data_IF_173953402708
#
_entry.id   IF_173953402708
#
_cell.length_a   1.000
_cell.length_b   1.000
_cell.length_c   1.000
_cell.angle_alpha   90.00
_cell.angle_beta   90.00
_cell.angle_gamma   90.00
#
_symmetry.space_group_name_H-M   'P 1'
#
loop_
_entity.id
_entity.type
_entity.pdbx_description
1 polymer ?
#
# COMPACT_ATOMS: atom_id res chain seq x y z
N UNK A 1 -6.30 25.51 -8.29
CA UNK A 1 -5.95 24.76 -6.62
C UNK A 1 -5.97 23.10 -7.12
N UNK A 2 -4.67 22.72 -7.19
CA UNK A 2 -5.12 20.81 -7.34
C UNK A 2 -5.73 20.62 -5.81
N UNK A 3 -6.02 19.70 -5.87
CA UNK A 3 -6.05 18.49 -4.63
C UNK A 3 -5.92 16.87 -4.91
N UNK A 4 -4.55 16.40 -4.47
CA UNK A 4 -4.48 15.31 -4.14
C UNK A 4 -4.46 14.54 -3.22
N UNK A 5 -5.14 13.34 -3.53
CA UNK A 5 -5.69 12.40 -2.39
C UNK A 5 -4.42 10.71 -2.79
N UNK A 6 -4.00 10.49 -1.85
CA UNK A 6 -3.08 9.14 -1.37
C UNK A 6 -3.77 8.24 -0.90
N UNK A 7 -4.39 7.29 -1.52
CA UNK A 7 -5.45 5.78 -1.09
C UNK A 7 -4.11 4.00 -1.02
N UNK A 8 -3.79 3.86 0.09
CA UNK A 8 -3.14 2.66 0.28
C UNK A 8 -3.77 1.83 1.10
N UNK A 9 -4.66 1.80 1.91
CA UNK A 9 -5.17 0.50 2.76
C UNK A 9 -6.72 0.27 2.24
N UNK A 10 -6.95 0.39 1.24
CA UNK A 10 -8.51 -0.30 0.66
C UNK A 10 -8.44 -1.72 0.25
N UNK A 11 -9.40 -1.96 1.47
CA UNK A 11 -9.59 -3.36 1.30
C UNK A 11 -10.57 -3.64 0.55
N UNK A 12 -11.01 -4.76 0.57
CA UNK A 12 -12.39 -5.11 -0.08
C UNK A 12 -13.82 -5.32 1.08
N UNK A 13 -13.18 -5.11 2.15
CA UNK A 13 -14.30 -5.08 3.60
C UNK A 13 -13.99 -4.27 4.39
N UNK A 14 -12.69 -3.90 4.37
CA UNK A 14 -11.96 -2.80 5.96
C UNK A 14 -11.45 -1.67 4.70
N UNK A 15 -11.48 -0.99 5.22
CA UNK A 15 -10.18 0.33 5.46
C UNK A 15 -9.56 1.00 6.32
N UNK A 16 -8.42 0.91 6.70
CA UNK A 16 -7.23 0.82 7.39
C UNK A 16 -7.74 0.24 8.72
N UNK A 17 -7.93 -1.25 8.21
CA UNK A 17 -8.52 -2.41 9.61
C UNK A 17 -9.78 -2.08 10.14
N UNK A 18 -10.86 -1.29 9.28
CA UNK A 18 -11.93 -0.67 9.93
C UNK A 18 -13.31 -1.45 8.90
N UNK A 19 -13.92 -1.89 9.88
CA UNK A 19 -15.17 -2.58 8.72
C UNK A 19 -15.50 -1.42 7.81
N UNK A 20 -16.43 -1.75 7.03
CA UNK A 20 -16.39 -1.01 5.76
C UNK A 20 -17.98 -1.00 5.84
N UNK A 21 -18.72 -0.12 6.52
CA UNK A 21 -19.80 0.67 7.10
C UNK A 21 -20.28 1.18 5.49
N UNK A 22 -21.65 1.39 5.32
CA UNK A 22 -22.14 2.54 4.23
C UNK A 22 -21.86 4.03 4.75
N UNK A 23 -21.70 4.24 5.46
CA UNK A 23 -21.55 5.46 6.38
C UNK A 23 -19.60 6.01 5.58
N UNK A 24 -19.21 4.72 6.05
CA UNK A 24 -17.28 5.01 5.92
C UNK A 24 -17.16 5.39 4.31
N UNK A 25 -18.26 4.63 3.80
CA UNK A 25 -18.07 4.03 2.13
C UNK A 25 -18.28 6.00 1.60
N UNK A 26 -19.53 5.83 2.34
CA UNK A 26 -20.32 7.76 1.76
C UNK A 26 -19.30 8.93 2.33
N UNK A 27 -18.43 8.70 3.19
CA UNK A 27 -17.58 9.76 3.99
C UNK A 27 -16.29 9.90 2.63
N UNK A 28 -15.82 8.85 2.56
CA UNK A 28 -14.70 8.48 1.60
C UNK A 28 -14.66 8.85 0.31
N UNK A 29 -16.23 8.83 -0.13
CA UNK A 29 -16.78 9.03 -1.69
C UNK A 29 -16.75 10.61 -1.59
N UNK A 30 -17.55 11.26 -0.44
CA UNK A 30 -17.58 12.73 -0.52
C UNK A 30 -15.95 13.29 -0.53
N UNK A 31 -15.48 12.54 0.49
CA UNK A 31 -13.95 13.50 0.20
C UNK A 31 -13.80 13.10 -1.41
N UNK A 32 -13.46 11.99 -2.32
CA UNK A 32 -12.88 11.91 -3.30
C UNK A 32 -13.64 13.01 -4.56
N UNK A 33 -15.21 13.14 -4.18
CA UNK A 33 -15.26 14.30 -5.61
C UNK A 33 -15.08 15.52 -5.49
N UNK A 34 -14.16 15.93 -3.85
CA UNK A 34 -13.52 17.19 -4.15
C UNK A 34 -12.17 17.04 -4.57
N UNK A 35 -11.29 15.90 -4.76
CA UNK A 35 -10.05 15.85 -5.10
C UNK A 35 -10.36 15.74 -6.87
N UNK A 36 -9.10 16.35 -7.49
CA UNK A 36 -8.90 16.75 -8.61
C UNK A 36 -8.07 15.36 -9.30
N UNK A 37 -7.36 14.60 -8.35
CA UNK A 37 -7.01 12.91 -8.62
C UNK A 37 -6.86 12.34 -7.75
N UNK A 38 -6.01 11.08 -7.50
CA UNK A 38 -6.89 10.31 -6.53
C UNK A 38 -5.11 9.21 -7.13
N UNK A 39 -4.17 8.78 -6.32
CA UNK A 39 -2.89 7.87 -6.36
C UNK A 39 -3.61 6.56 -5.77
N UNK A 40 -3.61 5.40 -6.51
CA UNK A 40 -3.54 4.04 -6.05
C UNK A 40 -2.28 3.87 -6.01
N UNK A 41 -1.63 2.60 -4.76
CA UNK A 41 -1.02 2.04 -4.79
C UNK A 41 -0.30 0.76 -5.58
N UNK A 42 -1.55 0.23 -6.34
CA UNK A 42 -1.46 -0.71 -6.73
C UNK A 42 -2.65 -0.93 -7.80
N UNK A 43 -2.66 -1.75 -8.99
CA UNK A 43 -3.99 -2.02 -9.77
C UNK A 43 -4.70 -2.45 -8.89
N UNK A 44 -4.84 -3.32 -7.79
CA UNK A 44 -6.04 -3.68 -6.98
C UNK A 44 -6.69 -2.77 -6.24
N UNK A 45 -6.28 -1.15 -5.95
CA UNK A 45 -6.19 -0.61 -5.20
C UNK A 45 -7.12 0.43 -6.07
N UNK A 46 -6.63 0.46 -7.62
CA UNK A 46 -7.84 1.40 -8.53
C UNK A 46 -8.56 0.69 -9.16
N UNK A 47 -8.72 -0.15 -9.43
CA UNK A 47 -10.17 -1.44 -9.34
C UNK A 47 -11.32 -1.19 -8.17
N UNK A 48 -10.35 -1.31 -7.06
CA UNK A 48 -11.51 -1.21 -6.39
C UNK A 48 -12.42 0.36 -6.01
N UNK A 49 -11.51 1.61 -6.16
CA UNK A 49 -11.68 2.76 -5.99
C UNK A 49 -12.79 2.77 -7.32
N UNK A 50 -12.47 2.24 -8.52
CA UNK A 50 -13.49 2.69 -9.62
C UNK A 50 -14.70 1.89 -9.46
N UNK A 51 -14.88 0.48 -8.62
CA UNK A 51 -15.78 0.15 -8.49
C UNK A 51 -16.60 1.05 -7.37
N UNK A 52 -15.94 1.68 -6.92
CA UNK A 52 -16.77 2.68 -5.79
C UNK A 52 -17.24 3.91 -6.13
N UNK A 53 -16.98 4.25 -7.31
CA UNK A 53 -17.29 5.01 -8.35
C UNK A 53 -16.48 6.56 -8.35
N UNK A 54 -15.59 6.32 -8.25
CA UNK A 54 -14.03 7.13 -8.38
C UNK A 54 -13.95 7.10 -10.19
N UNK A 55 -14.20 8.09 -10.32
CA UNK A 55 -13.82 8.22 -11.94
C UNK A 55 -12.24 7.56 -12.69
N UNK A 56 -12.53 6.81 -13.33
CA UNK A 56 -11.05 6.53 -13.69
C UNK A 56 -10.46 7.20 -14.42
N UNK A 57 -10.90 8.50 -15.00
CA UNK A 57 -9.63 9.52 -15.16
C UNK A 57 -9.13 10.25 -14.31
N UNK A 58 -9.53 9.91 -13.25
CA UNK A 58 -8.74 10.73 -11.82
C UNK A 58 -7.93 9.92 -11.19
N UNK A 59 -7.94 8.46 -11.30
CA UNK A 59 -7.18 7.47 -10.61
C UNK A 59 -5.59 7.14 -11.37
N UNK A 60 -4.47 7.40 -10.60
CA UNK A 60 -3.38 6.53 -10.95
C UNK A 60 -2.57 5.90 -10.29
N UNK A 61 -1.81 4.84 -10.92
CA UNK A 61 -1.35 4.50 -10.08
C UNK A 61 -0.03 4.62 -10.45
N UNK A 62 0.67 4.32 -8.74
CA UNK A 62 1.74 4.81 -8.61
C UNK A 62 2.60 3.84 -7.11
N UNK A 63 2.74 2.88 -7.79
CA UNK A 63 3.43 1.97 -7.30
C UNK A 63 4.33 2.33 -5.83
N UNK A 64 4.52 1.62 -4.46
CA UNK A 64 5.40 1.92 -3.23
C UNK A 64 6.62 1.81 -3.78
N UNK A 65 7.52 2.82 -3.71
CA UNK A 65 8.87 2.36 -3.70
C UNK A 65 9.67 2.02 -2.71
N UNK A 66 10.90 1.29 -2.68
CA UNK A 66 11.70 0.84 -1.63
C UNK A 66 13.07 1.79 -1.80
N UNK A 67 13.84 1.91 -0.77
CA UNK A 67 15.08 2.72 -1.02
C UNK A 67 16.16 1.61 -1.02
N UNK A 68 16.56 1.38 -1.98
CA UNK A 68 17.25 0.08 -2.83
C UNK A 68 18.70 -0.05 -2.30
N UNK A 69 18.67 1.04 -1.97
CA UNK A 69 20.88 0.81 -1.39
C UNK A 69 19.96 1.05 0.02
N UNK A 70 18.98 1.17 0.91
CA UNK A 70 19.06 1.05 2.46
C UNK A 70 19.19 -0.41 2.52
N UNK A 71 18.21 -1.03 1.36
CA UNK A 71 17.38 -2.33 1.87
C UNK A 71 18.77 -3.47 0.84
N UNK A 72 19.95 -2.90 0.42
CA UNK A 72 21.04 -4.14 -0.22
C UNK A 72 21.41 -5.03 0.83
N UNK A 73 21.91 -6.26 -0.21
CA UNK A 73 21.93 -7.02 0.96
C UNK A 73 24.05 -6.74 1.59
N UNK A 74 23.72 -7.50 2.90
CA UNK A 74 24.58 -7.29 3.35
C UNK A 74 24.76 -8.39 4.12
N UNK A 75 26.62 -8.91 3.46
CA UNK A 75 27.07 -10.29 4.05
C UNK A 75 27.26 -10.21 5.37
N UNK A 76 27.84 -8.91 6.41
CA UNK A 76 28.03 -9.24 7.54
C UNK A 76 26.74 -8.92 8.24
N UNK A 77 26.19 -7.97 7.85
CA UNK A 77 24.77 -7.66 8.60
C UNK A 77 23.77 -9.22 8.90
N UNK A 78 23.88 -10.02 7.87
CA UNK A 78 23.47 -10.75 7.45
C UNK A 78 23.96 -12.57 8.27
N UNK A 79 25.24 -12.27 8.71
CA UNK A 79 26.30 -13.06 9.52
C UNK A 79 25.60 -12.60 10.57
N UNK A 80 25.68 -11.28 11.32
CA UNK A 80 25.16 -11.14 12.19
C UNK A 80 23.51 -11.19 12.60
N UNK A 81 22.89 -11.37 12.02
CA UNK A 81 21.40 -11.69 12.14
C UNK A 81 21.26 -13.10 12.43
N UNK A 82 21.70 -13.47 11.75
CA UNK A 82 21.74 -15.57 11.96
C UNK A 82 22.03 -15.98 13.17
N UNK A 83 23.45 -14.91 13.92
CA UNK A 83 24.21 -15.23 15.01
C UNK A 83 23.20 -15.30 16.04
N UNK A 84 22.73 -14.07 15.91
CA UNK A 84 21.56 -13.55 16.95
C UNK A 84 20.56 -14.22 16.79
N UNK A 85 19.79 -14.79 16.08
CA UNK A 85 18.80 -15.84 16.23
C UNK A 85 19.04 -17.32 15.79
N UNK A 86 20.63 -17.34 16.34
CA UNK A 86 20.47 -19.04 16.41
C UNK A 86 20.90 -20.03 15.63
N UNK A 87 20.75 -19.46 13.71
CA UNK A 87 20.52 -20.08 12.72
C UNK A 87 22.18 -21.11 12.17
N UNK A 88 22.14 -21.90 12.05
CA UNK A 88 23.58 -22.63 11.51
C UNK A 88 23.69 -22.03 10.62
N UNK A 89 24.78 -21.80 10.01
CA UNK A 89 25.91 -21.97 8.62
C UNK A 89 24.59 -22.98 7.93
N UNK A 90 24.97 -22.46 6.72
CA UNK A 90 23.99 -23.33 5.95
C UNK A 90 22.47 -23.89 5.56
N UNK A 91 22.11 -23.44 6.89
CA UNK A 91 20.15 -23.71 6.66
C UNK A 91 19.62 -23.04 6.07
N UNK A 92 18.56 -23.32 5.41
CA UNK A 92 17.72 -22.83 4.51
C UNK A 92 16.90 -21.98 5.44
N UNK A 93 16.54 -20.78 4.98
CA UNK A 93 15.86 -20.01 5.49
C UNK A 93 14.54 -19.31 4.77
N UNK A 94 13.29 -19.34 4.94
CA UNK A 94 12.62 -18.94 4.19
C UNK A 94 11.72 -17.30 4.87
N UNK A 95 11.93 -16.83 4.29
CA UNK A 95 11.71 -14.84 4.39
C UNK A 95 10.34 -14.98 3.56
#
# INVERSE_FOLDING_TARGET
RALVATEHSLGDTEIEGRPLTPGVRALYRAGERLGTATVAVSDTVAERLTRWGVPDTRVHVVPNGIDAAAFAHDPELRTTARTALGIPPGAHVLA
#
